data_IF_676694021755
#
_entry.id   IF_676694021755
#
_cell.length_a   1.000
_cell.length_b   1.000
_cell.length_c   1.000
_cell.angle_alpha   90.00
_cell.angle_beta   90.00
_cell.angle_gamma   90.00
#
_symmetry.space_group_name_H-M   'P 1'
#
loop_
_entity.id
_entity.type
_entity.pdbx_description
1 polymer ?
#
# COMPACT_ATOMS: atom_id res chain seq x y z
N UNK A 1 -12.25 -15.56 3.59
CA UNK A 1 -13.01 -14.87 2.10
C UNK A 1 -12.14 -13.96 1.46
N UNK A 2 -11.64 -12.38 2.73
CA UNK A 2 -11.02 -11.56 2.30
C UNK A 2 -9.92 -11.65 2.06
N UNK A 3 -8.70 -12.31 2.26
CA UNK A 3 -7.22 -13.00 1.88
C UNK A 3 -7.40 -13.17 0.26
N UNK A 4 -8.41 -14.14 -0.15
CA UNK A 4 -8.83 -14.46 -1.50
C UNK A 4 -8.94 -12.98 -2.61
N UNK A 5 -9.94 -12.06 -1.71
CA UNK A 5 -10.17 -11.06 -2.51
C UNK A 5 -9.16 -10.17 -2.59
N UNK A 6 -8.15 -9.93 -1.42
CA UNK A 6 -6.94 -9.00 -1.40
C UNK A 6 -5.87 -9.49 -2.39
N UNK A 7 -5.73 -10.67 -2.57
CA UNK A 7 -4.61 -11.28 -3.72
C UNK A 7 -5.12 -11.13 -4.92
N UNK A 8 -6.38 -11.46 -5.06
CA UNK A 8 -6.94 -11.07 -6.62
C UNK A 8 -6.76 -10.37 -7.36
N UNK A 9 -6.95 -8.96 -6.49
CA UNK A 9 -6.78 -7.90 -6.84
C UNK A 9 -5.54 -7.31 -6.77
N UNK A 10 -4.78 -7.36 -5.61
CA UNK A 10 -3.39 -7.39 -6.21
C UNK A 10 -2.75 -7.81 -7.24
N UNK A 11 -3.11 -9.19 -7.71
CA UNK A 11 -2.47 -9.34 -8.83
C UNK A 11 -2.44 -8.95 -9.89
N UNK A 12 -4.07 -8.23 -10.33
CA UNK A 12 -4.75 -8.01 -11.44
C UNK A 12 -4.37 -6.56 -11.63
N UNK A 13 -4.34 -5.73 -10.28
CA UNK A 13 -3.40 -4.72 -9.97
C UNK A 13 -1.79 -4.13 -10.28
N UNK A 14 -0.95 -5.55 -9.94
CA UNK A 14 0.42 -6.01 -10.52
C UNK A 14 0.61 -5.89 -11.86
N UNK A 15 -0.89 -6.87 -12.39
CA UNK A 15 -0.82 -7.13 -13.99
C UNK A 15 -0.68 -6.09 -14.74
N UNK A 16 -1.78 -4.94 -14.40
CA UNK A 16 -1.96 -3.67 -15.01
C UNK A 16 -0.95 -2.41 -14.89
N UNK A 17 -0.13 -2.37 -13.88
CA UNK A 17 0.91 -1.56 -13.16
C UNK A 17 2.17 -2.21 -14.03
N UNK A 18 2.39 -3.51 -14.84
CA UNK A 18 3.35 -4.02 -15.34
C UNK A 18 2.99 -3.43 -16.78
N UNK A 19 1.86 -4.07 -17.12
CA UNK A 19 1.54 -3.57 -18.71
C UNK A 19 2.02 -2.06 -19.19
N UNK A 20 1.32 -1.06 -18.18
CA UNK A 20 1.54 0.35 -18.58
C UNK A 20 3.62 0.59 -18.36
N UNK A 21 3.71 0.10 -17.44
CA UNK A 21 5.54 0.41 -16.85
C UNK A 21 6.19 -0.28 -18.13
N UNK A 22 5.45 -1.23 -18.62
CA UNK A 22 6.29 -1.78 -20.09
C UNK A 22 5.78 -1.09 -21.32
N UNK A 23 4.53 -0.56 -21.53
CA UNK A 23 4.01 0.47 -22.63
C UNK A 23 5.04 1.65 -22.84
N UNK A 24 5.32 2.16 -21.12
CA UNK A 24 6.25 3.41 -20.87
C UNK A 24 7.50 3.41 -21.92
N UNK A 25 7.83 2.06 -21.11
CA UNK A 25 9.75 1.59 -21.39
C UNK A 25 9.68 1.34 -23.20
N UNK A 26 8.53 0.93 -23.51
CA UNK A 26 8.71 0.47 -25.18
C UNK A 26 8.49 1.75 -26.07
N UNK A 27 7.81 2.86 -25.57
CA UNK A 27 7.94 4.16 -26.60
C UNK A 27 9.32 4.60 -26.26
N UNK A 28 10.05 4.67 -25.59
CA UNK A 28 11.39 5.04 -25.23
C UNK A 28 12.37 4.79 -26.37
N UNK A 29 11.99 3.25 -26.60
CA UNK A 29 13.00 2.63 -27.20
C UNK A 29 12.39 2.37 -28.76
N UNK A 30 11.33 2.92 -29.35
CA UNK A 30 10.87 3.04 -30.59
C UNK A 30 11.63 3.91 -31.64
N UNK A 31 11.66 3.44 -32.76
CA UNK A 31 12.48 3.76 -33.70
C UNK A 31 12.34 5.24 -34.59
N UNK A 32 10.87 5.77 -33.78
CA UNK A 32 10.09 6.82 -34.21
C UNK A 32 10.75 7.97 -34.20
N UNK A 33 9.74 9.21 -34.15
CA UNK A 33 10.63 10.66 -33.95
C UNK A 33 10.81 11.10 -32.21
N UNK A 34 11.82 11.63 -32.10
CA UNK A 34 12.31 11.77 -30.54
C UNK A 34 10.67 12.46 -29.69
N UNK A 35 9.86 13.25 -30.40
CA UNK A 35 8.87 13.91 -29.20
C UNK A 35 7.40 12.69 -29.56
N UNK A 36 7.64 11.77 -30.55
CA UNK A 36 6.46 11.08 -30.45
C UNK A 36 6.61 10.41 -29.47
N UNK A 37 7.61 9.45 -29.37
CA UNK A 37 8.60 8.73 -27.69
C UNK A 37 7.99 9.46 -26.59
N UNK A 38 8.30 10.54 -26.11
CA UNK A 38 8.58 11.30 -25.13
C UNK A 38 6.89 11.25 -24.94
N UNK A 39 5.74 11.68 -26.12
CA UNK A 39 4.19 11.86 -25.76
C UNK A 39 4.28 10.76 -24.71
N UNK A 40 4.19 9.52 -26.13
CA UNK A 40 3.56 8.16 -25.57
C UNK A 40 4.32 7.67 -24.06
N UNK A 41 5.65 8.21 -23.84
CA UNK A 41 6.42 7.88 -22.37
C UNK A 41 5.08 8.11 -21.57
N UNK A 42 5.27 9.89 -21.55
CA UNK A 42 4.56 10.58 -20.62
C UNK A 42 2.75 10.30 -20.52
N UNK A 43 2.07 9.69 -21.38
CA UNK A 43 0.97 9.22 -21.37
C UNK A 43 0.77 8.14 -20.53
N UNK A 44 1.80 6.83 -21.07
CA UNK A 44 1.39 5.95 -20.07
C UNK A 44 1.72 5.93 -18.65
N UNK A 45 3.06 6.78 -18.67
CA UNK A 45 3.68 6.96 -17.51
C UNK A 45 2.59 7.43 -17.12
N UNK A 46 1.87 8.71 -17.01
CA UNK A 46 0.54 9.54 -16.31
C UNK A 46 -0.41 8.33 -15.79
N UNK A 47 -0.78 7.53 -16.84
CA UNK A 47 -1.91 6.26 -16.55
C UNK A 47 -1.32 5.74 -15.45
N UNK A 48 0.03 5.09 -15.20
CA UNK A 48 0.56 4.25 -14.04
C UNK A 48 0.43 4.78 -13.15
N UNK A 49 0.94 6.14 -13.41
CA UNK A 49 0.65 6.98 -11.68
C UNK A 49 -0.76 7.04 -10.97
N UNK A 50 -1.75 7.36 -12.08
CA UNK A 50 -3.27 6.74 -10.90
C UNK A 50 -3.55 5.85 -11.06
N UNK A 51 -3.30 5.18 -11.67
CA UNK A 51 -3.33 3.37 -11.54
C UNK A 51 -2.73 2.99 -9.79
N UNK A 52 -1.42 3.33 -9.66
CA UNK A 52 -0.29 3.25 -8.48
C UNK A 52 -1.50 3.63 -7.21
N UNK A 53 -1.63 5.21 -7.30
CA UNK A 53 -2.89 5.67 -6.64
C UNK A 53 -3.96 5.43 -6.02
N UNK A 54 -4.89 4.84 -7.81
CA UNK A 54 -6.20 4.33 -7.15
C UNK A 54 -5.90 2.81 -6.38
N UNK A 55 -4.90 1.92 -7.19
CA UNK A 55 -5.12 0.49 -6.81
C UNK A 55 -4.39 0.43 -5.11
N UNK A 56 -3.57 1.33 -4.73
CA UNK A 56 -3.00 1.78 -3.72
C UNK A 56 -3.95 1.91 -2.56
N UNK A 57 -5.14 2.63 -3.38
CA UNK A 57 -5.85 3.05 -1.83
C UNK A 57 -6.87 1.89 -1.76
N UNK A 58 -7.60 1.55 -3.15
CA UNK A 58 -8.75 0.22 -2.82
C UNK A 58 -7.66 -0.95 -2.17
N UNK A 59 -6.26 -1.30 -2.56
CA UNK A 59 -5.79 -2.40 -1.43
C UNK A 59 -5.50 -1.82 -0.25
N UNK A 60 -5.36 -0.63 0.42
CA UNK A 60 -5.26 -0.31 1.60
C UNK A 60 -6.53 -0.69 2.21
N UNK A 61 -7.57 -0.15 2.02
CA UNK A 61 -9.15 -0.44 2.34
C UNK A 61 -9.53 -2.36 2.89
N UNK A 62 -8.83 -2.83 1.72
CA UNK A 62 -8.67 -4.49 1.23
C UNK A 62 -8.10 -5.02 2.94
N UNK A 63 -6.83 -4.38 3.00
CA UNK A 63 -5.81 -4.99 4.04
C UNK A 63 -6.23 -3.93 5.18
N UNK A 64 -6.92 -3.33 5.37
CA UNK A 64 -7.51 -3.05 6.60
C UNK A 64 -8.66 -4.37 7.03
N UNK A 65 -9.58 -4.45 5.95
CA UNK A 65 -10.47 -5.48 6.04
C UNK A 65 -10.11 -6.63 6.70
N UNK A 66 -8.84 -6.97 5.93
CA UNK A 66 -8.04 -8.18 6.35
C UNK A 66 -7.20 -8.24 7.79
N UNK A 67 -6.88 -7.09 8.12
CA UNK A 67 -6.12 -6.75 9.76
C UNK A 67 -7.50 -7.29 10.61
N UNK A 68 -8.28 -6.60 10.45
CA UNK A 68 -10.03 -6.66 11.56
C UNK A 68 -10.01 -8.12 11.31
N UNK A 69 -10.53 -9.38 10.18
CA UNK A 69 -11.17 -10.59 10.43
C UNK A 69 -9.93 -11.01 10.79
N UNK A 70 -8.40 -11.09 10.46
CA UNK A 70 -7.44 -11.47 11.00
C UNK A 70 -6.19 -11.27 12.21
N UNK A 71 -6.83 -10.40 12.34
CA UNK A 71 -5.76 -9.61 13.28
C UNK A 71 -3.92 -9.51 13.41
N UNK A 72 -3.64 -9.53 11.58
CA UNK A 72 -2.51 -9.53 11.38
C UNK A 72 -2.24 -8.60 10.46
N UNK A 73 -1.13 -7.57 10.10
CA UNK A 73 -1.02 -6.75 9.47
C UNK A 73 -0.32 -7.08 8.56
N UNK A 74 -0.10 -8.14 7.74
CA UNK A 74 0.51 -8.54 6.57
C UNK A 74 0.30 -7.96 5.15
N UNK A 75 -0.77 -7.73 4.89
CA UNK A 75 -1.67 -7.34 3.74
C UNK A 75 -1.22 -5.83 3.91
N UNK A 76 -1.12 -4.86 4.67
CA UNK A 76 -1.02 -3.25 4.96
C UNK A 76 0.81 -3.52 4.19
N UNK A 77 1.10 -4.36 4.37
CA UNK A 77 3.10 -4.53 4.69
C UNK A 77 3.06 -4.56 3.13
N UNK A 78 2.24 -5.82 2.57
CA UNK A 78 2.14 -6.09 1.38
C UNK A 78 2.14 -5.27 0.31
N UNK A 79 1.03 -4.66 0.86
CA UNK A 79 0.28 -3.14 -0.01
C UNK A 79 1.54 -2.04 0.08
N UNK A 80 1.79 -1.49 0.92
CA UNK A 80 3.06 -1.02 0.76
C UNK A 80 4.14 -1.22 -0.12
N UNK A 81 4.92 -2.87 0.39
CA UNK A 81 5.59 -3.33 -0.69
C UNK A 81 5.66 -3.24 -2.44
N UNK A 82 4.52 -3.60 -2.54
CA UNK A 82 3.91 -3.02 -4.24
C UNK A 82 3.52 -1.72 -4.11
N UNK A 83 2.95 -0.50 -3.37
CA UNK A 83 3.78 0.83 -4.00
C UNK A 83 4.98 0.99 -3.78
N UNK A 84 5.53 0.73 -3.18
CA UNK A 84 6.69 1.48 -3.20
C UNK A 84 7.97 0.29 -4.17
N UNK A 85 7.94 -1.09 -4.59
CA UNK A 85 8.41 -1.36 -5.78
C UNK A 85 8.05 -0.75 -6.96
N UNK A 86 6.49 -0.34 -7.48
CA UNK A 86 6.31 0.36 -8.55
C UNK A 86 6.46 1.24 -8.72
N UNK A 87 6.70 2.26 -7.29
CA UNK A 87 7.34 3.69 -7.28
C UNK A 87 9.17 3.59 -7.87
N UNK A 88 9.71 2.90 -7.01
CA UNK A 88 11.00 2.25 -7.31
C UNK A 88 11.44 2.60 -9.00
N UNK A 89 10.50 1.70 -9.29
CA UNK A 89 10.36 0.55 -11.16
C UNK A 89 10.41 2.16 -11.83
N UNK A 90 9.17 3.04 -11.35
CA UNK A 90 9.09 4.45 -11.82
C UNK A 90 10.29 5.62 -11.83
N UNK A 91 10.41 5.85 -10.44
CA UNK A 91 11.26 6.89 -10.57
C UNK A 91 12.93 6.98 -10.58
N UNK A 92 13.43 5.53 -10.27
CA UNK A 92 14.81 5.00 -10.38
C UNK A 92 15.14 4.41 -11.77
N UNK A 93 13.74 3.88 -12.13
CA UNK A 93 14.17 2.87 -13.32
C UNK A 93 14.10 3.63 -14.47
N UNK A 94 12.41 3.75 -14.80
CA UNK A 94 11.81 4.66 -15.77
C UNK A 94 12.44 6.12 -15.84
N UNK A 95 12.18 6.80 -15.14
CA UNK A 95 12.95 8.16 -14.68
C UNK A 95 14.12 8.56 -15.29
N UNK A 96 14.86 7.80 -14.74
CA UNK A 96 16.21 7.60 -15.34
C UNK A 96 16.62 7.31 -16.97
N UNK A 97 15.86 6.14 -17.27
CA UNK A 97 16.00 6.30 -18.87
C UNK A 97 15.22 7.32 -19.58
N UNK A 98 14.02 7.92 -19.25
CA UNK A 98 13.81 8.87 -19.90
C UNK A 98 14.98 10.43 -19.70
N UNK A 99 15.41 10.57 -18.48
CA UNK A 99 16.49 11.49 -18.32
C UNK A 99 17.34 11.51 -19.78
N UNK A 100 17.97 9.75 -19.50
CA UNK A 100 19.03 9.42 -20.55
C UNK A 100 18.44 10.20 -21.82
N UNK A 101 16.98 9.63 -22.31
CA UNK A 101 16.81 10.09 -23.42
C UNK A 101 16.55 11.32 -23.78
N UNK A 102 16.26 12.59 -23.28
CA UNK A 102 16.01 13.61 -23.38
C UNK A 102 17.19 14.32 -23.59
N UNK A 103 18.45 13.96 -22.68
CA UNK A 103 19.87 14.19 -22.73
C UNK A 103 20.27 13.79 -24.08
N UNK A 104 20.12 12.72 -25.00
CA UNK A 104 20.66 12.08 -25.82
C UNK A 104 20.35 12.84 -26.90
N UNK A 105 18.94 12.96 -27.01
CA UNK A 105 18.34 13.48 -28.11
C UNK A 105 18.46 15.43 -28.07
N UNK A 106 18.77 16.55 -27.19
CA UNK A 106 19.18 17.32 -26.98
C UNK A 106 17.80 18.32 -26.90
N UNK A 107 16.93 17.28 -25.83
CA UNK A 107 15.47 18.10 -25.33
C UNK A 107 15.92 18.56 -23.97
N UNK A 108 16.88 18.55 -23.24
CA UNK A 108 17.25 19.02 -21.85
C UNK A 108 18.82 19.39 -21.77
N UNK A 109 18.96 20.14 -21.13
CA UNK A 109 20.23 21.14 -20.56
C UNK A 109 20.44 20.16 -18.91
N UNK A 110 19.48 20.10 -18.53
CA UNK A 110 19.77 19.22 -17.11
C UNK A 110 20.92 18.15 -17.08
N UNK A 111 21.96 18.50 -16.20
CA UNK A 111 22.82 17.79 -16.07
C UNK A 111 22.15 16.84 -14.95
N UNK A 112 21.15 16.95 -13.99
CA UNK A 112 20.19 15.64 -12.70
C UNK A 112 19.51 15.67 -13.20
N UNK A 113 18.93 14.59 -12.44
CA UNK A 113 17.08 13.98 -12.85
C UNK A 113 17.07 13.89 -10.83
N UNK A 114 15.64 14.59 -10.71
CA UNK A 114 15.18 14.87 -9.70
C UNK A 114 13.99 13.72 -9.31
N UNK A 115 13.94 12.63 -10.01
CA UNK A 115 13.01 11.64 -10.33
C UNK A 115 13.07 10.99 -9.06
N UNK A 116 14.47 10.49 -8.76
CA UNK A 116 14.71 9.43 -7.61
C UNK A 116 14.50 10.12 -6.21
N UNK A 117 14.62 11.79 -6.51
CA UNK A 117 14.58 12.18 -4.82
C UNK A 117 12.96 12.18 -4.29
N UNK A 118 11.83 12.56 -5.80
CA UNK A 118 10.36 12.54 -4.78
C UNK A 118 9.82 11.00 -4.71
N UNK A 119 10.62 9.94 -5.62
CA UNK A 119 10.65 8.74 -5.34
C UNK A 119 10.94 7.95 -3.92
N UNK A 120 12.16 8.78 -3.38
CA UNK A 120 12.52 8.57 -1.77
C UNK A 120 10.89 9.10 -1.07
N UNK A 121 10.66 10.49 -1.28
CA UNK A 121 9.92 11.06 -0.43
C UNK A 121 8.46 10.63 -0.89
N UNK A 122 8.12 10.07 -1.37
CA UNK A 122 6.49 9.50 -1.74
C UNK A 122 6.64 8.18 -1.01
N UNK A 123 8.30 7.68 -0.62
CA UNK A 123 8.08 5.94 -0.68
C UNK A 123 7.96 6.04 0.94
N UNK A 124 8.41 6.89 1.74
CA UNK A 124 8.99 7.45 3.01
C UNK A 124 7.51 7.42 3.27
N UNK A 125 6.76 8.46 2.62
CA UNK A 125 5.33 8.96 2.89
C UNK A 125 4.12 7.71 2.97
N UNK A 126 4.32 7.06 1.91
CA UNK A 126 3.49 5.75 1.85
C UNK A 126 4.24 5.02 3.31
N UNK A 127 5.57 4.50 3.71
CA UNK A 127 5.62 3.91 4.80
C UNK A 127 4.90 4.60 5.92
N UNK A 128 5.42 5.87 6.37
CA UNK A 128 4.75 6.30 7.41
C UNK A 128 3.38 6.09 7.80
N UNK A 129 2.19 6.00 6.35
CA UNK A 129 1.19 6.10 6.37
C UNK A 129 0.81 5.09 6.46
N UNK A 130 1.47 3.42 6.26
CA UNK A 130 0.94 2.46 5.68
C UNK A 130 1.40 1.78 8.10
N UNK A 131 2.49 2.36 8.37
CA UNK A 131 2.98 1.92 9.76
C UNK A 131 1.92 2.57 10.69
N UNK A 132 1.27 4.07 10.53
CA UNK A 132 0.26 4.85 10.92
C UNK A 132 -0.99 3.66 10.99
N UNK A 133 -1.51 3.65 9.99
CA UNK A 133 -2.79 2.69 9.45
C UNK A 133 -2.63 1.35 10.57
N UNK A 134 -1.80 0.26 10.46
CA UNK A 134 -1.41 -0.73 11.10
C UNK A 134 -1.23 -0.02 13.15
N UNK A 135 -1.24 0.72 13.34
CA UNK A 135 -1.05 0.99 14.75
C UNK A 135 -2.50 1.55 14.98
N UNK A 136 -2.89 2.54 14.20
CA UNK A 136 -4.37 3.06 14.58
C UNK A 136 -5.14 1.71 14.59
N UNK A 137 -5.63 1.15 13.88
CA UNK A 137 -6.25 -0.33 13.77
C UNK A 137 -5.97 -1.50 14.70
N UNK A 138 -4.82 -1.07 15.33
CA UNK A 138 -4.57 -2.60 16.32
C UNK A 138 -4.83 -1.73 17.47
N UNK A 139 -4.73 -0.47 17.94
CA UNK A 139 -5.44 0.73 19.09
C UNK A 139 -7.15 -0.05 19.10
N UNK A 140 -7.34 0.36 18.10
CA UNK A 140 -9.34 0.45 17.70
C UNK A 140 -9.79 -0.93 18.29
N UNK A 141 -9.06 -2.03 17.91
CA UNK A 141 -9.41 -3.40 17.80
C UNK A 141 -9.52 -3.88 19.56
N UNK A 142 -7.85 -3.74 20.15
CA UNK A 142 -8.48 -3.50 21.70
C UNK A 142 -8.84 -2.78 22.25
N UNK A 143 -9.09 -1.53 21.90
CA UNK A 143 -10.16 -0.74 22.57
C UNK A 143 -11.84 -1.45 22.84
N UNK A 144 -12.57 -1.93 21.71
CA UNK A 144 -13.86 -2.26 21.19
C UNK A 144 -13.69 -3.84 21.87
N UNK A 145 -13.17 -4.81 21.43
CA UNK A 145 -12.77 -6.15 22.02
C UNK A 145 -12.49 -6.24 23.82
N UNK A 146 -11.48 -5.53 23.87
CA UNK A 146 -10.76 -5.97 25.15
C UNK A 146 -11.79 -5.40 26.26
N UNK A 147 -12.09 -4.45 26.31
CA UNK A 147 -13.00 -3.41 26.98
C UNK A 147 -14.61 -4.29 27.05
N UNK A 148 -14.72 -4.98 26.26
CA UNK A 148 -16.21 -5.83 26.42
C UNK A 148 -15.77 -7.25 27.18
N UNK A 149 -14.95 -8.01 26.96
CA UNK A 149 -14.67 -8.61 28.18
C UNK A 149 -14.64 -8.74 29.85
N UNK A 150 -14.16 -6.96 29.75
CA UNK A 150 -13.56 -6.91 31.22
C UNK A 150 -14.75 -6.92 32.09
N UNK A 151 -16.01 -6.39 31.83
CA UNK A 151 -17.23 -6.08 31.96
C UNK A 151 -18.16 -7.15 32.57
N UNK A 152 -17.79 -8.21 32.06
CA UNK A 152 -18.63 -9.50 32.39
C UNK A 152 -18.43 -10.30 33.48
N UNK A 153 -17.57 -10.04 34.11
CA UNK A 153 -17.27 -10.43 35.96
C UNK A 153 -17.51 -9.96 36.60
N UNK A 154 -19.34 -9.95 36.61
CA UNK A 154 -19.91 -9.98 37.71
C UNK A 154 -19.21 -10.96 39.12
N UNK A 155 -19.08 -10.35 40.18
CA UNK A 155 -18.74 -11.36 41.09
C UNK A 155 -20.26 -12.44 41.83
N UNK A 156 -20.10 -13.60 41.32
CA UNK A 156 -21.27 -14.16 41.89
C UNK A 156 -21.77 -13.48 43.56
N UNK A 157 -22.81 -13.24 43.61
CA UNK A 157 -23.62 -12.83 44.81
C UNK A 157 -23.14 -14.22 46.05
N UNK A 158 -21.90 -13.70 46.78
CA UNK A 158 -21.70 -15.16 48.12
C UNK A 158 -22.59 -15.44 48.53
N UNK A 159 -24.15 -16.49 48.35
CA UNK A 159 -25.00 -16.70 48.99
C UNK A 159 -24.43 -17.49 50.09
N UNK A 160 -24.47 -16.64 51.34
CA UNK A 160 -24.18 -16.95 52.56
C UNK A 160 -25.13 -18.80 52.93
N UNK A 161 -24.12 -19.65 52.93
CA UNK A 161 -24.69 -20.69 53.73
C UNK A 161 -24.35 -20.44 55.10
N UNK A 162 -25.24 -19.62 55.54
CA UNK A 162 -25.25 -19.61 56.89
C UNK A 162 -26.22 -21.16 57.80
N UNK A 163 -24.97 -22.07 57.85
CA UNK A 163 -25.13 -23.07 58.25
C UNK A 163 -25.51 -22.68 60.32
N UNK A 164 -26.78 -22.08 60.57
CA UNK A 164 -26.63 -21.80 62.10
C UNK A 164 -26.84 -23.56 62.58
N UNK A 165 -26.66 -23.92 63.90
CA UNK A 165 -26.83 -25.03 64.60
C UNK A 165 -27.87 -25.95 64.86
N UNK A 166 -27.78 -27.20 64.90
CA UNK A 166 -28.41 -27.72 66.55
C UNK A 166 -27.42 -28.75 66.72
N UNK A 167 -27.14 -28.94 67.84
CA UNK A 167 -27.75 -29.11 69.35
C UNK A 167 -28.28 -30.75 68.61
N UNK A 168 -27.53 -31.66 69.40
CA UNK A 168 -27.54 -32.33 70.29
C UNK A 168 -26.38 -33.29 71.02
#
# INVERSE_FOLDING_TARGET
MWKKLFLAILGISSAVMAFFTYYSWSWLNSVGRPADAVSGYEYHSGLACTVIAVSGVVLIALANGVLWATQRAWAIWVTFTYVAFFLIVRYFWLGEIFFRFNSDNGLTNSNYSFGPVFGVILILICGVMAFANQFISVRLYQKMYQASSATSSEPEPMTNDGKVGGEE
#
